data_IF_559416593259
#
_entry.id   IF_559416593259
#
_cell.length_a   1.000
_cell.length_b   1.000
_cell.length_c   1.000
_cell.angle_alpha   90.00
_cell.angle_beta   90.00
_cell.angle_gamma   90.00
#
_symmetry.space_group_name_H-M   'P 1'
#
loop_
_entity.id
_entity.type
_entity.pdbx_description
1 polymer ?
#
# COMPACT_ATOMS: atom_id res chain seq x y z
N UNK A 1 0.96 -1.66 11.29
CA UNK A 1 0.96 -2.99 10.13
C UNK A 1 -0.01 -2.78 9.54
N UNK A 2 -1.77 -2.69 10.16
CA UNK A 2 -3.17 -2.56 9.43
C UNK A 2 -3.04 -1.17 8.63
N UNK A 3 -2.39 0.10 9.12
CA UNK A 3 -2.29 1.45 8.77
C UNK A 3 -1.52 0.68 7.26
N UNK A 4 -0.02 -0.10 6.95
CA UNK A 4 0.32 0.08 6.27
C UNK A 4 -0.73 -1.02 5.22
N UNK A 5 -0.48 -1.94 5.65
CA UNK A 5 -2.42 -2.51 4.86
C UNK A 5 -3.05 -1.96 3.68
N UNK A 6 -3.65 -1.05 4.67
CA UNK A 6 -4.64 -0.11 3.97
C UNK A 6 -4.00 0.55 3.03
N UNK A 7 -3.02 1.44 3.64
CA UNK A 7 -2.57 2.37 2.65
C UNK A 7 -2.25 1.35 1.49
N UNK A 8 -0.89 0.65 0.98
CA UNK A 8 -0.46 -0.18 0.23
C UNK A 8 -2.32 -0.38 -0.69
N UNK A 9 -3.11 -1.07 0.09
CA UNK A 9 -4.60 -1.45 -0.71
C UNK A 9 -4.89 -0.03 -1.74
N UNK A 10 -4.90 1.02 -0.72
CA UNK A 10 -5.58 2.03 -1.27
C UNK A 10 -4.49 2.78 -2.76
N UNK A 11 -2.97 2.25 -2.49
CA UNK A 11 -2.38 2.74 -3.89
C UNK A 11 -2.49 1.71 -4.51
N UNK A 12 -2.87 0.48 -4.40
CA UNK A 12 -3.22 -0.51 -5.38
C UNK A 12 -4.65 -0.32 -6.32
N UNK A 13 -5.84 -0.13 -5.02
CA UNK A 13 -6.56 0.72 -5.74
C UNK A 13 -6.92 1.53 -6.68
N UNK A 14 -6.48 2.48 -5.96
CA UNK A 14 -5.72 3.99 -7.41
C UNK A 14 -5.37 3.61 -8.24
N UNK A 15 -4.63 3.00 -8.31
CA UNK A 15 -3.62 2.76 -10.03
C UNK A 15 -4.41 1.67 -10.33
N UNK A 16 -5.23 0.70 -10.25
CA UNK A 16 -6.39 -0.16 -10.68
C UNK A 16 -7.18 0.19 -11.16
N UNK A 17 -7.95 1.29 -10.96
CA UNK A 17 -9.08 2.23 -11.06
C UNK A 17 -8.77 3.33 -11.98
N UNK A 18 -7.19 3.93 -12.00
CA UNK A 18 -6.57 5.41 -13.15
C UNK A 18 -7.07 6.55 -12.45
N UNK A 19 -7.38 6.51 -11.18
CA UNK A 19 -7.65 7.89 -10.04
C UNK A 19 -6.41 8.15 -9.43
N UNK A 20 -5.31 7.75 -10.16
CA UNK A 20 -3.74 8.15 -9.51
C UNK A 20 -3.33 9.15 -10.20
N UNK A 21 -3.49 10.16 -9.34
CA UNK A 21 -2.39 12.05 -10.06
C UNK A 21 -1.07 11.82 -9.15
N UNK A 22 -0.55 13.16 -9.06
CA UNK A 22 0.44 13.01 -8.86
C UNK A 22 0.30 13.25 -6.73
N UNK A 23 -0.84 13.98 -6.95
CA UNK A 23 -1.01 14.52 -5.24
C UNK A 23 -0.93 13.19 -4.64
N UNK A 24 -1.93 12.28 -5.19
CA UNK A 24 -2.35 10.82 -3.95
C UNK A 24 -0.76 10.29 -3.95
N UNK A 25 0.12 10.50 -5.49
CA UNK A 25 1.51 9.72 -4.82
C UNK A 25 2.16 9.95 -4.18
N UNK A 26 2.56 11.32 -3.42
CA UNK A 26 3.56 12.00 -2.66
C UNK A 26 2.81 12.10 -1.49
N UNK A 27 1.36 11.87 -1.15
CA UNK A 27 0.84 11.52 -0.41
C UNK A 27 1.18 10.24 0.15
N UNK A 28 0.84 8.92 -0.46
CA UNK A 28 1.39 7.50 -0.16
C UNK A 28 2.95 7.53 -0.14
N UNK A 29 3.39 8.52 -0.72
CA UNK A 29 4.98 8.13 -0.13
C UNK A 29 5.06 8.73 1.21
N UNK A 30 4.63 9.54 1.34
CA UNK A 30 4.80 10.40 3.04
C UNK A 30 4.56 9.13 3.92
N UNK A 31 3.76 8.63 3.64
CA UNK A 31 3.12 8.02 4.72
C UNK A 31 4.27 6.61 4.38
N UNK A 32 4.29 5.59 3.52
CA UNK A 32 5.55 5.04 3.60
C UNK A 32 6.85 5.31 4.42
N UNK A 33 7.22 6.80 4.10
CA UNK A 33 8.09 6.97 4.87
C UNK A 33 8.31 6.79 6.09
N UNK A 34 7.08 6.60 6.99
CA UNK A 34 7.33 6.41 8.32
C UNK A 34 7.53 4.51 8.95
N UNK A 35 7.57 3.93 7.40
CA UNK A 35 7.54 2.55 7.43
C UNK A 35 9.05 2.02 7.00
N UNK A 36 9.60 2.81 6.53
CA UNK A 36 11.16 2.68 5.60
C UNK A 36 11.98 1.51 6.64
N UNK A 37 12.24 2.20 7.96
CA UNK A 37 13.15 1.35 8.97
C UNK A 37 13.09 0.00 9.00
N UNK A 38 11.54 0.10 9.29
CA UNK A 38 10.90 -1.25 9.60
C UNK A 38 11.14 -2.32 8.67
N UNK A 39 10.60 -1.65 7.23
CA UNK A 39 10.63 -2.61 6.30
C UNK A 39 12.21 -2.75 5.50
N UNK A 40 13.30 -2.29 5.88
CA UNK A 40 14.43 -2.52 5.90
C UNK A 40 14.93 -3.16 6.28
N UNK A 41 14.42 -3.33 8.05
CA UNK A 41 14.73 -4.44 8.96
C UNK A 41 14.10 -5.74 8.94
N UNK A 42 12.94 -5.99 8.25
CA UNK A 42 12.05 -6.67 7.96
C UNK A 42 11.42 -6.77 6.94
N UNK A 43 11.68 -7.19 5.45
CA UNK A 43 11.78 -7.51 4.28
C UNK A 43 10.56 -8.51 3.83
N UNK A 44 10.20 -9.34 5.04
CA UNK A 44 9.21 -10.49 5.05
C UNK A 44 8.01 -9.70 5.02
N UNK A 45 7.76 -8.61 6.10
CA UNK A 45 7.10 -8.28 6.28
C UNK A 45 6.05 -6.86 5.06
N UNK A 46 7.14 -6.70 4.26
CA UNK A 46 6.50 -6.02 2.81
C UNK A 46 6.06 -7.08 2.19
N UNK A 47 6.49 -7.98 2.17
CA UNK A 47 6.01 -8.83 1.08
C UNK A 47 4.89 -9.54 1.91
N UNK A 48 4.45 -9.16 3.03
CA UNK A 48 2.94 -10.25 3.80
C UNK A 48 1.90 -9.19 3.42
N UNK A 49 2.44 -7.74 3.68
CA UNK A 49 1.88 -6.94 3.58
C UNK A 49 0.94 -6.38 2.35
N UNK A 50 1.98 -6.44 1.15
CA UNK A 50 1.55 -6.38 0.09
C UNK A 50 0.35 -7.75 -0.37
N UNK A 51 1.09 -8.78 -0.24
CA UNK A 51 -0.24 -9.76 -0.66
C UNK A 51 -1.21 -9.76 0.52
N UNK A 52 -1.61 -9.58 1.40
CA UNK A 52 -2.71 -9.00 2.00
C UNK A 52 -3.33 -7.65 1.48
N UNK A 53 -2.85 -6.50 1.38
CA UNK A 53 -3.19 -5.68 0.75
C UNK A 53 -3.85 -6.02 -0.95
N UNK A 54 -3.42 -7.13 -1.78
CA UNK A 54 -3.84 -7.01 -3.12
C UNK A 54 -5.02 -8.21 -2.60
N UNK A 55 -5.31 -9.14 -1.85
CA UNK A 55 -6.46 -9.79 -1.26
C UNK A 55 -7.56 -8.88 -1.27
N UNK A 56 -7.32 -8.11 -0.87
CA UNK A 56 -8.25 -7.12 -0.44
C UNK A 56 -8.44 -5.65 -1.08
N UNK A 57 -7.76 -5.78 -1.83
CA UNK A 57 -8.52 -5.04 -3.55
C UNK A 57 -9.06 -5.62 -4.49
N UNK A 58 -8.64 -7.01 -4.60
CA UNK A 58 -9.42 -7.94 -5.11
C UNK A 58 -10.59 -8.04 -4.77
N UNK A 59 -10.81 -8.05 -3.14
CA UNK A 59 -12.67 -8.51 -2.93
C UNK A 59 -13.28 -7.46 -3.08
N UNK A 60 -12.72 -5.95 -3.56
CA UNK A 60 -13.48 -4.78 -3.58
C UNK A 60 -13.91 -4.81 -5.31
N UNK A 61 -12.79 -5.62 -5.61
CA UNK A 61 -12.96 -5.02 -7.35
C UNK A 61 -13.77 -6.40 -8.07
N UNK A 62 -13.96 -7.68 -7.12
CA UNK A 62 -15.00 -8.82 -7.66
C UNK A 62 -16.18 -8.48 -7.53
#
# INVERSE_FOLDING_TARGET
KEELLAEMGACFLCGHIGIQNQQTLEDSAAYIQGWLDVLKSDHKLLVEAAAQAQKAVDYILA
#
